data_IF_196172074045
#
_entry.id   IF_196172074045
#
_cell.length_a   1.000
_cell.length_b   1.000
_cell.length_c   1.000
_cell.angle_alpha   90.00
_cell.angle_beta   90.00
_cell.angle_gamma   90.00
#
_symmetry.space_group_name_H-M   'P 1'
#
loop_
_entity.id
_entity.type
_entity.pdbx_description
1 polymer ?
#
# COMPACT_ATOMS: atom_id res chain seq x y z
N UNK A 1 14.20 62.58 53.68
CA UNK A 1 13.65 61.02 53.57
C UNK A 1 13.71 60.95 52.54
N UNK A 2 13.87 60.52 51.08
CA UNK A 2 14.17 60.19 49.73
C UNK A 2 13.75 58.82 49.89
N UNK A 3 12.04 58.39 49.45
CA UNK A 3 11.76 56.97 49.29
C UNK A 3 12.56 56.81 47.79
N UNK A 4 13.18 55.42 47.81
CA UNK A 4 13.90 54.88 46.53
C UNK A 4 12.53 53.88 46.22
N UNK A 5 11.77 53.96 45.24
CA UNK A 5 10.83 52.57 44.66
C UNK A 5 11.51 51.76 44.15
N UNK A 6 11.31 50.70 44.40
CA UNK A 6 12.16 49.63 44.38
C UNK A 6 11.16 49.11 43.05
N UNK A 7 12.07 49.18 41.60
CA UNK A 7 11.05 48.43 40.67
C UNK A 7 11.53 46.97 40.63
N UNK A 8 10.53 46.24 41.29
CA UNK A 8 10.79 44.34 41.37
C UNK A 8 10.09 44.00 39.80
N UNK A 9 10.86 43.94 38.71
CA UNK A 9 11.05 43.02 37.72
C UNK A 9 10.57 41.53 37.65
N UNK A 10 9.20 41.25 38.05
CA UNK A 10 8.56 39.66 37.92
C UNK A 10 8.61 39.14 36.59
N UNK A 11 9.78 38.80 35.86
CA UNK A 11 9.99 38.22 34.68
C UNK A 11 8.92 37.14 35.26
N UNK A 12 7.87 36.89 34.62
CA UNK A 12 6.89 36.03 35.02
C UNK A 12 7.02 34.64 34.08
N UNK A 13 7.82 33.48 34.40
CA UNK A 13 7.98 32.51 33.24
C UNK A 13 6.59 32.56 33.37
N UNK A 14 6.18 32.76 32.04
CA UNK A 14 4.86 31.76 31.25
C UNK A 14 4.83 30.66 31.24
N UNK A 15 4.57 29.84 31.77
CA UNK A 15 4.56 28.32 31.40
C UNK A 15 3.90 28.32 29.85
N UNK A 16 4.70 27.75 29.17
CA UNK A 16 4.54 27.34 28.00
C UNK A 16 4.09 26.30 28.16
N UNK A 17 2.95 25.99 27.64
CA UNK A 17 1.85 25.07 27.55
C UNK A 17 2.39 24.35 26.17
N UNK A 18 2.88 23.50 26.00
CA UNK A 18 3.20 22.68 25.00
C UNK A 18 2.22 21.99 24.81
N UNK A 19 1.46 23.10 23.96
CA UNK A 19 0.22 22.14 23.16
C UNK A 19 1.22 20.66 22.26
N UNK A 20 0.93 19.85 22.93
CA UNK A 20 1.09 18.93 22.57
C UNK A 20 0.26 19.00 20.89
N UNK A 21 0.52 19.63 20.29
CA UNK A 21 -0.22 19.13 18.35
C UNK A 21 0.17 17.44 18.36
N UNK A 22 -0.58 17.14 19.08
CA UNK A 22 -1.17 16.01 18.14
C UNK A 22 -2.04 16.48 16.77
N UNK A 23 -1.13 16.13 16.01
CA UNK A 23 -1.14 15.84 14.38
C UNK A 23 -2.23 14.85 14.38
N UNK A 24 -3.42 15.04 14.71
CA UNK A 24 -4.03 14.04 14.00
C UNK A 24 -3.57 13.54 12.73
N UNK A 25 -2.23 12.82 12.38
CA UNK A 25 -2.31 12.52 10.52
C UNK A 25 -3.84 11.50 10.72
N UNK A 26 -4.30 12.48 10.19
CA UNK A 26 -5.65 12.02 9.08
C UNK A 26 -4.65 10.73 8.18
N UNK A 27 -4.46 9.63 8.20
CA UNK A 27 -3.88 9.09 7.13
C UNK A 27 -4.76 9.35 5.16
N UNK A 28 -4.78 10.72 5.11
CA UNK A 28 -4.91 11.00 3.97
C UNK A 28 -3.91 10.98 2.69
N UNK A 29 -2.91 10.77 3.59
CA UNK A 29 -1.72 10.10 1.83
C UNK A 29 -1.41 8.79 2.44
N UNK A 30 -1.84 7.74 1.62
CA UNK A 30 -1.75 6.29 1.60
C UNK A 30 0.00 6.63 0.48
N UNK A 31 1.05 6.71 0.88
CA UNK A 31 2.12 6.69 -0.36
C UNK A 31 2.15 5.57 -1.70
N UNK A 32 1.92 5.95 -2.27
CA UNK A 32 2.16 4.97 -3.43
C UNK A 32 3.58 4.18 -3.21
N UNK A 33 3.58 2.73 -3.45
CA UNK A 33 4.54 2.19 -4.18
C UNK A 33 5.30 3.15 -4.59
N UNK A 34 6.78 2.60 -4.46
CA UNK A 34 8.18 2.93 -5.54
C UNK A 34 8.43 2.25 -6.40
N UNK A 35 8.76 2.31 -7.73
CA UNK A 35 8.96 1.74 -9.12
C UNK A 35 9.67 1.82 -9.85
N UNK A 36 10.98 1.06 -9.46
CA UNK A 36 12.00 1.05 -10.31
C UNK A 36 11.75 0.81 -11.91
N UNK A 37 11.89 1.82 -12.73
CA UNK A 37 11.49 1.52 -13.98
C UNK A 37 12.37 2.52 -15.16
N UNK A 38 12.25 2.01 -16.47
CA UNK A 38 12.87 2.95 -17.38
C UNK A 38 11.88 3.52 -18.15
N UNK A 39 11.88 4.93 -18.32
CA UNK A 39 11.61 6.23 -19.59
C UNK A 39 11.60 5.22 -21.04
N UNK A 40 12.58 4.72 -20.76
CA UNK A 40 13.51 5.05 -22.27
C UNK A 40 14.22 3.18 -22.42
N UNK A 41 14.28 2.46 -23.46
CA UNK A 41 14.78 1.62 -24.03
C UNK A 41 16.49 2.04 -23.74
N UNK A 42 17.43 0.78 -23.06
CA UNK A 42 18.27 1.25 -22.34
C UNK A 42 18.99 2.97 -21.83
N UNK A 43 17.73 3.41 -21.12
CA UNK A 43 17.78 4.55 -20.03
C UNK A 43 18.51 4.08 -18.93
N UNK A 44 18.63 5.40 -18.07
CA UNK A 44 18.33 5.25 -16.97
C UNK A 44 17.46 4.39 -16.30
N UNK A 45 18.00 3.66 -15.22
CA UNK A 45 16.53 3.70 -14.01
C UNK A 45 15.97 5.05 -13.57
N UNK A 46 15.22 4.85 -12.98
CA UNK A 46 13.99 6.22 -12.44
C UNK A 46 13.43 4.92 -11.42
N UNK A 47 13.04 6.19 -10.13
CA UNK A 47 12.17 5.26 -9.16
C UNK A 47 11.12 6.47 -9.75
N UNK A 48 9.55 5.90 -9.27
CA UNK A 48 8.67 6.69 -9.72
C UNK A 48 7.70 6.53 -8.68
N UNK A 49 7.04 7.27 -8.07
CA UNK A 49 5.96 6.72 -7.10
C UNK A 49 4.60 7.01 -7.77
N UNK A 50 3.54 5.84 -6.83
CA UNK A 50 2.24 6.07 -7.39
C UNK A 50 1.71 4.99 -7.08
N UNK A 51 0.19 4.49 -7.90
CA UNK A 51 0.13 3.06 -8.08
C UNK A 51 0.26 3.14 -9.48
N UNK A 52 0.37 2.13 -10.15
CA UNK A 52 0.41 1.65 -11.88
C UNK A 52 -0.28 2.21 -12.67
N UNK A 53 -0.90 2.82 -12.79
CA UNK A 53 -1.45 3.76 -13.58
C UNK A 53 -0.85 4.98 -13.49
N UNK A 54 -0.90 5.74 -12.36
CA UNK A 54 0.04 6.92 -12.13
C UNK A 54 1.28 6.75 -12.50
N UNK A 55 1.71 5.72 -12.22
CA UNK A 55 3.54 5.38 -12.93
C UNK A 55 3.81 5.66 -14.21
N UNK A 56 3.05 4.49 -15.28
CA UNK A 56 2.41 4.73 -16.67
C UNK A 56 2.07 6.02 -17.03
N UNK A 57 0.92 6.88 -16.31
CA UNK A 57 1.02 8.09 -17.03
C UNK A 57 2.44 8.96 -16.80
N UNK A 58 3.04 9.11 -15.31
CA UNK A 58 4.55 9.49 -15.79
C UNK A 58 5.18 8.67 -16.62
N UNK A 59 5.17 7.89 -16.91
CA UNK A 59 6.02 7.58 -18.04
C UNK A 59 5.84 7.54 -19.36
N UNK A 60 4.32 7.84 -19.64
CA UNK A 60 3.83 8.06 -21.20
C UNK A 60 4.11 9.79 -21.37
N UNK A 61 4.28 10.42 -20.17
CA UNK A 61 4.68 12.03 -20.28
C UNK A 61 6.32 11.83 -20.15
N UNK A 62 6.92 10.96 -19.75
CA UNK A 62 8.19 11.34 -20.30
C UNK A 62 8.80 10.66 -21.45
N UNK A 63 8.17 9.62 -22.11
CA UNK A 63 7.98 9.23 -23.15
C UNK A 63 6.65 8.59 -23.98
N UNK A 64 6.53 9.73 -24.76
CA UNK A 64 4.72 9.26 -25.47
C UNK A 64 4.83 7.82 -26.20
N UNK A 65 6.53 7.24 -26.46
CA UNK A 65 6.43 5.92 -27.16
C UNK A 65 6.02 4.81 -26.13
N UNK A 66 6.08 4.82 -25.27
CA UNK A 66 6.47 4.10 -23.77
C UNK A 66 6.19 2.64 -24.23
N UNK A 67 4.89 2.86 -24.91
CA UNK A 67 3.75 1.22 -24.77
C UNK A 67 4.86 0.25 -26.19
N UNK A 68 5.10 1.43 -26.60
CA UNK A 68 5.78 0.69 -28.20
C UNK A 68 7.35 0.79 -27.81
N UNK A 69 8.32 0.93 -26.79
CA UNK A 69 8.80 0.77 -25.79
C UNK A 69 9.15 -0.49 -25.23
N UNK A 70 8.03 -0.21 -24.36
CA UNK A 70 7.58 -1.26 -22.98
C UNK A 70 6.58 -1.82 -23.41
N UNK A 71 6.19 -3.31 -24.79
CA UNK A 71 4.67 -3.50 -24.48
C UNK A 71 4.45 -4.51 -23.09
N UNK A 72 5.60 -4.78 -23.00
CA UNK A 72 5.18 -5.83 -21.47
C UNK A 72 4.70 -4.78 -20.89
N UNK A 73 4.57 -3.50 -20.57
CA UNK A 73 4.71 -2.74 -19.00
C UNK A 73 2.86 -2.65 -18.93
N UNK A 74 2.42 -2.71 -20.38
CA UNK A 74 1.10 -2.82 -20.89
C UNK A 74 -0.08 -4.11 -21.31
N UNK A 75 1.40 -4.97 -21.44
CA UNK A 75 0.16 -6.15 -21.92
C UNK A 75 0.18 -7.14 -20.58
N UNK A 76 -1.26 -7.48 -20.44
CA UNK A 76 -1.33 -8.71 -19.48
C UNK A 76 -0.48 -9.78 -19.95
N UNK A 77 0.19 -9.96 -19.10
CA UNK A 77 1.23 -11.50 -19.24
C UNK A 77 0.42 -12.77 -18.68
N UNK A 78 -0.21 -13.29 -19.61
CA UNK A 78 -1.39 -14.37 -19.35
C UNK A 78 -0.51 -15.34 -18.40
N UNK A 79 -1.72 -15.87 -17.28
CA UNK A 79 -1.63 -16.82 -16.50
C UNK A 79 -0.30 -17.65 -16.09
N UNK A 80 0.14 -17.39 -14.67
CA UNK A 80 0.94 -18.34 -14.53
C UNK A 80 0.27 -19.06 -13.45
N UNK A 81 0.26 -20.25 -14.09
CA UNK A 81 -1.05 -21.11 -13.37
C UNK A 81 -0.18 -22.23 -12.55
N UNK A 82 1.18 -21.53 -12.34
CA UNK A 82 1.74 -22.31 -10.89
C UNK A 82 1.77 -21.51 -9.53
N UNK A 83 0.68 -22.54 -8.87
CA UNK A 83 0.27 -21.99 -7.51
C UNK A 83 1.32 -21.87 -6.58
N UNK A 84 2.67 -21.66 -6.38
CA UNK A 84 3.21 -21.44 -5.29
C UNK A 84 2.54 -20.61 -4.10
N UNK A 85 2.57 -21.98 -3.30
CA UNK A 85 2.16 -21.73 -1.58
C UNK A 85 2.26 -20.23 -1.31
N UNK A 86 1.94 -19.21 -0.78
CA UNK A 86 2.51 -18.01 -0.23
C UNK A 86 2.68 -18.64 1.50
N UNK A 87 3.97 -17.86 1.46
CA UNK A 87 4.62 -18.56 2.87
C UNK A 87 4.45 -17.89 4.02
N UNK A 88 3.35 -17.93 4.34
CA UNK A 88 2.58 -17.03 5.50
C UNK A 88 3.15 -17.53 6.78
N UNK A 89 3.53 -16.92 7.49
CA UNK A 89 3.56 -16.88 9.20
C UNK A 89 2.72 -16.77 9.74
N UNK A 90 1.93 -16.17 9.57
CA UNK A 90 0.45 -15.42 10.47
C UNK A 90 -0.37 -14.97 9.22
N UNK A 91 -1.59 -14.95 9.53
CA UNK A 91 -2.48 -14.03 9.00
C UNK A 91 -3.31 -13.61 10.08
N UNK A 92 -4.29 -12.76 9.57
CA UNK A 92 -5.65 -12.11 10.14
C UNK A 92 -6.64 -12.00 8.84
N UNK A 93 -8.24 -12.54 9.45
CA UNK A 93 -9.17 -11.69 8.71
C UNK A 93 -9.94 -10.70 9.51
N UNK A 94 -11.08 -10.02 8.78
CA UNK A 94 -11.18 -8.27 9.36
C UNK A 94 -11.06 -7.87 10.83
N UNK A 95 -10.32 -7.05 11.41
CA UNK A 95 -10.04 -6.70 12.17
C UNK A 95 -10.93 -5.03 12.18
N UNK A 96 -10.58 -4.56 13.42
CA UNK A 96 -11.67 -3.05 13.78
C UNK A 96 -10.97 -2.02 12.42
N UNK A 97 -9.94 -2.12 12.25
CA UNK A 97 -8.99 -1.47 11.16
C UNK A 97 -9.44 -2.08 9.93
N UNK A 98 -9.81 -2.90 9.95
CA UNK A 98 -9.98 -3.37 8.28
C UNK A 98 -11.54 -3.55 7.98
N UNK A 99 -11.83 -2.96 7.60
CA UNK A 99 -13.52 -3.15 7.32
C UNK A 99 -13.17 -3.62 5.91
N UNK A 100 -13.93 -4.63 5.67
CA UNK A 100 -14.23 -5.59 4.42
C UNK A 100 -14.49 -5.13 3.63
N UNK A 101 -14.28 -5.25 1.94
CA UNK A 101 -14.22 -4.71 0.57
C UNK A 101 -14.90 -6.11 -0.03
N UNK A 102 -15.85 -5.68 -0.88
CA UNK A 102 -16.42 -7.14 -1.53
C UNK A 102 -15.80 -7.26 -2.04
N UNK A 103 -15.97 -8.81 -2.26
CA UNK A 103 -14.79 -10.06 -3.24
C UNK A 103 -14.99 -9.90 -4.12
N UNK A 104 -15.51 -9.26 -4.78
CA UNK A 104 -15.52 -9.51 -6.42
C UNK A 104 -14.86 -8.84 -6.97
N UNK A 105 -14.46 -7.34 -6.44
CA UNK A 105 -13.89 -6.88 -6.89
C UNK A 105 -12.31 -6.79 -6.12
N UNK A 106 -11.78 -7.70 -5.31
CA UNK A 106 -10.63 -8.03 -4.88
C UNK A 106 -10.44 -9.16 -5.93
N UNK A 107 -11.48 -10.08 -6.37
CA UNK A 107 -10.89 -11.06 -7.51
C UNK A 107 -10.53 -10.29 -8.60
N UNK A 108 -10.89 -9.77 -9.20
CA UNK A 108 -10.43 -8.58 -10.24
C UNK A 108 -9.23 -8.02 -9.72
N UNK A 109 -8.82 -7.29 -8.69
CA UNK A 109 -7.41 -6.82 -8.35
C UNK A 109 -6.20 -8.02 -8.28
N UNK A 110 -7.01 -9.42 -8.14
CA UNK A 110 -5.69 -10.65 -7.95
C UNK A 110 -6.10 -10.68 -9.47
N UNK A 111 -6.86 -11.09 -9.87
CA UNK A 111 -6.67 -11.28 -12.00
C UNK A 111 -5.81 -10.04 -12.48
N UNK A 112 -5.49 -8.58 -12.09
CA UNK A 112 -4.74 -8.06 -12.57
C UNK A 112 -3.21 -7.97 -11.90
N UNK A 113 -2.99 -8.03 -10.52
CA UNK A 113 -2.10 -8.69 -10.35
C UNK A 113 -0.92 -10.09 -11.25
N UNK A 114 -2.10 -10.74 -11.24
CA UNK A 114 -1.36 -12.50 -12.32
C UNK A 114 -1.24 -11.53 -13.36
N UNK A 115 -1.60 -11.17 -13.83
CA UNK A 115 -1.06 -10.62 -15.33
C UNK A 115 0.36 -9.49 -15.40
N UNK A 116 -0.35 -8.74 -14.53
CA UNK A 116 0.77 -7.77 -15.02
C UNK A 116 2.75 -7.81 -14.58
N UNK A 117 3.11 -7.56 -15.40
CA UNK A 117 4.37 -6.87 -15.25
C UNK A 117 5.33 -5.53 -14.75
N UNK A 118 6.05 -6.08 -14.34
CA UNK A 118 6.94 -5.08 -13.63
C UNK A 118 7.15 -5.06 -12.34
N UNK A 119 8.51 -4.39 -11.44
CA UNK A 119 8.91 -5.11 -10.37
C UNK A 119 8.85 -4.55 -9.10
N UNK A 120 7.16 -4.09 -8.55
CA UNK A 120 6.98 -3.45 -7.38
C UNK A 120 8.00 -3.16 -6.38
N UNK A 121 8.16 -2.39 -5.15
CA UNK A 121 9.06 -1.90 -4.42
C UNK A 121 8.44 -1.22 -3.38
N UNK A 122 8.63 -1.24 -2.03
CA UNK A 122 8.37 -0.90 -0.78
C UNK A 122 9.73 -0.21 -0.31
N UNK A 123 9.13 1.18 0.44
CA UNK A 123 10.18 2.19 0.82
C UNK A 123 10.86 1.46 2.14
N UNK A 124 11.77 1.82 2.08
CA UNK A 124 13.17 1.85 3.63
C UNK A 124 12.96 2.76 4.19
N UNK A 125 12.29 2.58 5.10
CA UNK A 125 12.35 3.34 6.00
C UNK A 125 11.41 3.76 7.62
N UNK A 126 9.94 3.39 6.89
CA UNK A 126 8.97 3.05 7.93
C UNK A 126 8.17 1.68 7.87
N UNK A 127 7.30 1.45 8.77
CA UNK A 127 6.34 0.12 9.13
C UNK A 127 5.49 0.48 8.05
N UNK A 128 5.45 1.03 7.11
CA UNK A 128 4.08 1.12 6.08
C UNK A 128 3.80 0.30 5.59
N UNK A 129 2.45 0.14 4.78
CA UNK A 129 1.64 -0.36 3.45
C UNK A 129 1.53 0.94 2.69
N UNK A 130 1.64 0.84 1.16
CA UNK A 130 1.65 1.06 0.42
C UNK A 130 0.33 0.68 -0.84
N UNK A 131 0.06 1.11 -1.36
CA UNK A 131 -1.59 0.99 -1.99
C UNK A 131 -1.23 0.35 -3.40
N UNK A 132 -1.38 -0.85 -3.48
CA UNK A 132 -0.76 -1.80 -4.74
C UNK A 132 -1.73 -1.35 -6.05
N UNK A 133 -2.63 -1.99 -5.86
CA UNK A 133 -3.77 -1.74 -6.63
C UNK A 133 -5.13 -1.80 -6.23
N UNK A 134 -6.62 -0.92 -6.85
CA UNK A 134 -7.46 -0.65 -6.31
C UNK A 134 -8.54 -0.90 -7.30
N UNK A 135 -9.85 -1.15 -6.71
CA UNK A 135 -10.82 -0.80 -7.93
C UNK A 135 -12.02 -0.77 -7.06
N UNK A 136 -12.73 0.55 -7.19
CA UNK A 136 -13.65 0.62 -6.44
C UNK A 136 -13.29 1.24 -5.33
N UNK A 137 -14.28 0.76 -3.84
CA UNK A 137 -13.40 0.44 -2.67
C UNK A 137 -13.07 -0.59 -2.43
N UNK A 138 -12.22 -1.44 -3.32
CA UNK A 138 -11.52 -2.59 -2.30
C UNK A 138 -10.22 -2.51 -2.87
N UNK A 139 -8.85 -2.32 -2.11
CA UNK A 139 -7.42 -2.02 -2.10
C UNK A 139 -6.99 -3.28 -1.69
N UNK A 140 -6.06 -3.52 -1.91
CA UNK A 140 -4.71 -4.21 -1.91
C UNK A 140 -3.43 -3.48 -1.30
N UNK A 141 -3.12 -3.64 -0.26
CA UNK A 141 -1.77 -3.09 -0.10
C UNK A 141 -0.69 -4.27 0.39
N UNK A 142 0.53 -3.44 -0.26
CA UNK A 142 1.84 -4.08 0.18
C UNK A 142 2.27 -3.39 1.44
N UNK A 143 2.88 -3.97 2.12
CA UNK A 143 3.16 -3.98 3.74
C UNK A 143 4.73 -4.15 4.09
N UNK A 144 5.39 -2.84 4.21
CA UNK A 144 6.55 -3.26 5.15
C UNK A 144 6.29 -3.70 6.49
N UNK A 145 6.86 -4.83 6.45
CA UNK A 145 7.30 -5.48 8.29
C UNK A 145 8.28 -4.98 9.18
N UNK A 146 9.48 -5.17 8.48
CA UNK A 146 10.64 -4.74 9.09
C UNK A 146 11.53 -3.62 9.16
N UNK A 147 11.09 -2.92 7.85
CA UNK A 147 11.44 -1.48 7.87
C UNK A 147 12.83 -1.63 6.39
N UNK A 148 12.97 -2.98 6.35
CA UNK A 148 14.14 -2.76 4.89
C UNK A 148 13.29 -2.56 3.69
N UNK A 149 14.52 -2.53 2.91
CA UNK A 149 13.44 -2.44 1.53
C UNK A 149 13.40 -3.80 1.12
N UNK A 150 12.05 -4.37 0.24
CA UNK A 150 11.90 -4.90 -0.25
C UNK A 150 11.36 -5.17 -1.87
N UNK A 151 11.63 -6.06 -2.51
CA UNK A 151 11.84 -5.67 -4.05
C UNK A 151 11.51 -6.97 -4.63
N UNK A 152 10.44 -6.79 -5.58
CA UNK A 152 9.63 -7.90 -6.40
C UNK A 152 10.31 -8.21 -7.26
N UNK A 153 10.45 -9.32 -7.67
CA UNK A 153 10.56 -10.10 -9.21
C UNK A 153 9.29 -9.50 -10.49
N UNK A 154 8.22 -9.69 -9.74
CA UNK A 154 6.80 -9.77 -9.74
C UNK A 154 5.94 -9.17 -9.55
N UNK A 155 4.88 -9.56 -9.80
CA UNK A 155 3.22 -8.93 -8.91
C UNK A 155 2.89 -10.68 -8.29
N UNK A 156 3.36 -11.46 -8.89
CA UNK A 156 2.78 -12.65 -8.25
C UNK A 156 2.92 -13.27 -7.08
N UNK A 157 4.09 -12.64 -6.08
CA UNK A 157 3.59 -13.13 -4.71
C UNK A 157 2.75 -12.17 -4.26
N UNK A 158 2.32 -11.09 -4.56
CA UNK A 158 1.42 -10.37 -4.12
C UNK A 158 -0.18 -10.63 -4.51
N UNK A 159 0.27 -11.27 -5.46
CA UNK A 159 -1.41 -12.07 -5.97
C UNK A 159 -1.31 -13.38 -5.44
N UNK A 160 -0.32 -14.02 -4.97
CA UNK A 160 -0.61 -15.68 -3.92
C UNK A 160 -1.46 -14.78 -2.46
N UNK A 161 -0.38 -14.00 -2.13
CA UNK A 161 -1.16 -13.50 -0.52
C UNK A 161 -2.67 -12.75 -0.91
N UNK A 162 -3.11 -12.37 -1.34
CA UNK A 162 -4.19 -11.90 -1.96
C UNK A 162 -5.14 -13.33 -1.87
N UNK A 163 -4.90 -14.21 -3.10
CA UNK A 163 -5.49 -15.46 -2.91
C UNK A 163 -5.42 -16.49 -1.61
N UNK A 164 -4.64 -16.42 -1.19
CA UNK A 164 -3.98 -17.17 0.70
C UNK A 164 -5.36 -16.25 1.30
N UNK A 165 -5.86 -15.31 1.10
CA UNK A 165 -6.86 -14.31 2.25
C UNK A 165 -7.96 -14.59 1.73
N UNK A 166 -8.25 -14.95 0.35
CA UNK A 166 -9.52 -14.95 -0.79
C UNK A 166 -9.78 -16.45 0.09
N UNK A 167 -9.13 -17.34 -0.11
CA UNK A 167 -9.67 -18.21 0.67
C UNK A 167 -10.03 -18.90 1.97
N UNK A 168 -9.33 -18.28 2.90
CA UNK A 168 -9.43 -18.22 4.61
C UNK A 168 -10.32 -17.23 4.85
N UNK A 169 -10.34 -16.40 4.72
CA UNK A 169 -11.50 -14.84 5.03
C UNK A 169 -12.46 -14.54 4.75
N UNK A 170 -12.76 -15.38 3.49
CA UNK A 170 -14.30 -14.69 2.58
C UNK A 170 -15.55 -15.34 3.41
N UNK A 171 -14.94 -17.02 3.32
CA UNK A 171 -16.22 -17.81 4.24
C UNK A 171 -16.47 -17.34 5.43
N UNK A 172 -15.08 -17.26 6.64
CA UNK A 172 -14.91 -16.98 7.72
C UNK A 172 -15.71 -15.34 7.72
N UNK A 173 -15.54 -14.32 7.04
CA UNK A 173 -16.31 -13.46 6.98
C UNK A 173 -17.92 -13.25 7.08
N UNK A 174 -18.08 -13.98 5.77
CA UNK A 174 -19.72 -14.10 5.12
C UNK A 174 -20.82 -14.96 5.87
N UNK A 175 -20.11 -15.72 7.48
CA UNK A 175 -20.57 -16.65 7.68
C UNK A 175 -22.18 -16.34 8.50
N UNK A 176 -23.45 -16.75 7.46
CA UNK A 176 -24.64 -16.24 8.21
C UNK A 176 -24.90 -15.07 8.28
N UNK A 177 -24.34 -14.29 7.02
CA UNK A 177 -24.80 -13.21 6.27
C UNK A 177 -25.43 -13.39 5.36
N UNK A 178 -26.21 -12.56 4.83
CA UNK A 178 -26.93 -12.48 3.69
C UNK A 178 -26.72 -11.25 2.87
N UNK A 179 -26.16 -11.46 1.67
CA UNK A 179 -25.44 -10.61 0.74
C UNK A 179 -24.36 -10.67 0.06
N UNK A 180 -24.08 -9.92 -0.84
CA UNK A 180 -22.86 -9.89 -1.48
C UNK A 180 -21.58 -10.38 -0.54
N UNK A 181 -21.04 -11.86 -1.09
CA UNK A 181 -19.67 -11.79 -0.31
C UNK A 181 -18.39 -10.44 0.07
N UNK A 182 -18.13 -10.43 1.15
CA UNK A 182 -17.01 -9.33 1.24
C UNK A 182 -15.85 -10.25 2.21
N UNK A 183 -14.60 -9.36 2.04
CA UNK A 183 -13.51 -9.86 2.64
C UNK A 183 -12.60 -8.68 2.80
N UNK A 184 -11.80 -9.08 3.90
CA UNK A 184 -10.41 -7.66 4.15
C UNK A 184 -9.77 -9.28 5.13
N UNK A 185 -8.45 -8.49 5.18
CA UNK A 185 -7.50 -9.64 5.69
C UNK A 185 -5.77 -8.99 5.88
N UNK A 186 -4.89 -9.64 6.35
CA UNK A 186 -3.73 -9.21 6.34
C UNK A 186 -3.26 -10.71 6.67
N UNK A 187 -2.16 -11.01 5.55
CA UNK A 187 -0.93 -12.09 5.56
C UNK A 187 0.48 -11.68 5.63
N UNK A 188 0.66 -12.04 6.74
CA UNK A 188 2.24 -11.69 6.44
C UNK A 188 3.13 -12.83 6.33
N UNK A 189 4.23 -12.87 4.97
CA UNK A 189 5.19 -13.39 4.43
C UNK A 189 6.59 -13.59 5.47
N UNK A 190 6.98 -14.91 5.86
CA UNK A 190 8.21 -15.16 6.34
C UNK A 190 9.35 -14.57 6.08
N UNK A 191 8.99 -13.36 4.97
CA UNK A 191 10.58 -12.85 4.84
C UNK A 191 10.27 -11.07 5.12
N UNK A 192 9.13 -11.26 6.13
CA UNK A 192 8.43 -9.90 6.64
C UNK A 192 8.09 -8.82 6.08
N UNK A 193 7.46 -9.16 5.31
CA UNK A 193 6.09 -8.50 4.44
C UNK A 193 4.69 -9.09 4.71
N UNK A 194 4.15 -7.92 4.45
CA UNK A 194 2.71 -8.18 4.07
C UNK A 194 1.92 -7.80 3.29
N UNK A 195 0.86 -8.74 3.06
CA UNK A 195 -0.28 -8.50 2.05
C UNK A 195 -1.33 -7.88 2.71
N UNK A 196 -2.34 -6.69 2.17
CA UNK A 196 -3.49 -6.31 3.17
C UNK A 196 -4.39 -6.44 2.40
N UNK A 197 -5.49 -7.07 2.45
CA UNK A 197 -6.74 -6.56 1.59
C UNK A 197 -7.67 -5.69 2.47
N UNK A 198 -8.58 -4.25 2.58
CA UNK A 198 -9.55 -3.94 3.17
C UNK A 198 -10.28 -3.07 2.14
N UNK A 199 -11.25 -2.51 2.58
CA UNK A 199 -11.58 -1.15 1.88
C UNK A 199 -11.15 -0.04 1.90
N UNK A 200 -11.13 1.13 0.99
CA UNK A 200 -10.43 2.39 0.55
C UNK A 200 -11.44 2.91 0.33
N UNK A 201 -12.09 4.24 0.92
CA UNK A 201 -12.64 5.07 0.80
C UNK A 201 -11.93 6.04 -0.25
N UNK A 202 -10.78 5.96 -0.49
CA UNK A 202 -9.98 7.32 -0.99
C UNK A 202 -9.31 6.80 -2.09
N UNK A 203 -10.50 5.30 -2.37
CA UNK A 203 -9.71 4.97 -3.75
C UNK A 203 -11.19 5.28 -4.94
#
# INVERSE_FOLDING_TARGET
>A
MLLISLIVAICGLLPIWATSVSRDLKPSYIPGLEWEVQAFPSGPTLVLTGTHDEVHDQLLELNPSYDTDFPDFTTDTGSIDTVASFQATYYECETRDRRPAYSGRIRANLKWLRNKSGRPRVWRTALTCGRAVCDGEAAVYLCNVDGKKKTFENWTQIAEGVEYLLERCEAKINRGKTGPNMMAGIVHHKDNWAVEVRKDEEC
#
